data_IF_187412878699
#
_entry.id   IF_187412878699
#
_cell.length_a   1.000
_cell.length_b   1.000
_cell.length_c   1.000
_cell.angle_alpha   90.00
_cell.angle_beta   90.00
_cell.angle_gamma   90.00
#
_symmetry.space_group_name_H-M   'P 1'
#
loop_
_entity.id
_entity.type
_entity.pdbx_description
1 polymer ?
#
# COMPACT_ATOMS: atom_id res chain seq x y z
N UNK A 1 -8.93 4.12 45.31
CA UNK A 1 -8.04 3.35 44.87
C UNK A 1 -8.18 3.01 43.31
N UNK A 2 -9.74 3.15 42.68
CA UNK A 2 -10.40 2.51 41.68
C UNK A 2 -10.14 3.96 40.68
N UNK A 3 -10.29 5.09 41.40
CA UNK A 3 -10.04 6.47 40.12
C UNK A 3 -7.63 6.34 40.42
N UNK A 4 -6.98 5.66 41.12
CA UNK A 4 -5.70 5.66 40.76
C UNK A 4 -4.94 4.68 40.02
N UNK A 5 -5.89 3.51 39.60
CA UNK A 5 -6.10 2.71 38.43
C UNK A 5 -6.35 3.01 37.46
N UNK A 6 -7.48 3.50 37.07
CA UNK A 6 -8.60 4.16 36.69
C UNK A 6 -7.88 5.01 35.07
N UNK A 7 -6.51 6.01 36.04
CA UNK A 7 -6.14 7.71 35.14
C UNK A 7 -4.85 6.52 34.32
N UNK A 8 -4.31 5.67 34.82
CA UNK A 8 -2.85 4.91 34.20
C UNK A 8 -3.56 4.33 33.00
N UNK A 9 -4.23 3.68 33.39
CA UNK A 9 -5.21 2.04 32.67
C UNK A 9 -5.61 3.26 31.29
N UNK A 10 -6.46 3.94 31.62
CA UNK A 10 -7.13 5.43 30.41
C UNK A 10 -6.01 5.55 29.53
N UNK A 11 -4.71 6.21 30.55
CA UNK A 11 -3.83 6.78 29.65
C UNK A 11 -2.95 5.81 28.64
N UNK A 12 -2.55 4.57 29.16
CA UNK A 12 -1.86 3.43 28.66
C UNK A 12 -2.65 3.21 27.31
N UNK A 13 -4.54 2.94 27.24
CA UNK A 13 -5.41 2.84 26.15
C UNK A 13 -5.01 3.59 25.26
N UNK A 14 -5.32 5.04 25.95
CA UNK A 14 -5.29 5.95 24.90
C UNK A 14 -3.64 6.46 23.94
N UNK A 15 -2.90 5.67 24.47
CA UNK A 15 -1.08 6.27 23.99
C UNK A 15 -1.46 4.83 22.39
N UNK A 16 -1.60 3.56 23.08
CA UNK A 16 -1.90 2.44 22.13
C UNK A 16 -2.95 2.17 21.54
N UNK A 17 -3.76 2.95 21.25
CA UNK A 17 -4.97 3.31 20.34
C UNK A 17 -4.46 1.97 19.33
N UNK A 18 -3.80 2.15 18.24
CA UNK A 18 -3.41 1.41 16.98
C UNK A 18 -2.85 0.25 17.29
N UNK A 19 -2.74 -0.34 18.54
CA UNK A 19 -2.03 -2.02 18.80
C UNK A 19 -3.08 -2.47 19.97
N UNK A 20 -4.27 -1.74 20.04
CA UNK A 20 -5.53 -2.50 20.43
C UNK A 20 -5.40 -4.06 19.48
N UNK A 21 -6.20 -5.11 20.29
CA UNK A 21 -7.03 -6.31 19.56
C UNK A 21 -7.77 -5.29 18.60
N UNK A 22 -7.43 -6.58 17.25
CA UNK A 22 -8.86 -5.42 16.33
C UNK A 22 -8.36 -4.01 15.84
N UNK A 23 -7.68 -3.27 16.45
CA UNK A 23 -7.43 -1.87 15.94
C UNK A 23 -6.97 -2.08 14.50
N UNK A 24 -6.32 -2.58 13.66
CA UNK A 24 -6.14 -3.25 12.65
C UNK A 24 -7.54 -3.19 11.88
N UNK A 25 -7.87 -4.26 11.90
CA UNK A 25 -9.25 -4.99 11.11
C UNK A 25 -10.83 -3.92 11.28
N UNK A 26 -10.37 -2.77 12.33
CA UNK A 26 -11.59 -2.10 12.64
C UNK A 26 -11.33 -0.73 11.92
N UNK A 27 -9.54 -0.28 11.30
CA UNK A 27 -9.61 0.62 10.81
C UNK A 27 -9.46 0.45 9.22
N UNK A 28 -9.28 -1.37 9.02
CA UNK A 28 -9.35 -1.69 7.54
C UNK A 28 -11.15 -1.63 7.28
N UNK A 29 -11.91 -1.81 7.80
CA UNK A 29 -13.38 -2.04 8.07
C UNK A 29 -13.81 -0.63 7.61
N UNK A 30 -13.37 0.07 8.63
CA UNK A 30 -14.33 1.98 8.08
C UNK A 30 -13.08 2.22 6.87
N UNK A 31 -11.88 2.55 6.76
CA UNK A 31 -11.46 2.33 5.30
C UNK A 31 -12.58 2.05 4.03
N UNK A 32 -12.68 0.69 4.13
CA UNK A 32 -13.44 -0.17 2.96
C UNK A 32 -14.65 0.53 2.50
N UNK A 33 -15.14 0.55 3.98
CA UNK A 33 -16.90 1.27 3.83
C UNK A 33 -16.65 2.25 2.94
N UNK A 34 -15.68 3.63 3.20
CA UNK A 34 -15.83 5.06 2.58
C UNK A 34 -14.89 4.77 1.57
N UNK A 35 -14.05 3.65 0.96
CA UNK A 35 -14.07 3.40 -0.21
C UNK A 35 -15.11 2.76 -1.03
N UNK A 36 -15.94 2.02 -0.69
CA UNK A 36 -17.08 1.10 -1.36
C UNK A 36 -18.12 2.47 -1.60
N UNK A 37 -18.30 2.89 -0.50
CA UNK A 37 -19.58 4.16 -0.86
C UNK A 37 -18.87 5.14 -2.04
N UNK A 38 -17.43 5.78 -2.03
CA UNK A 38 -17.17 6.24 -3.07
C UNK A 38 -17.25 5.85 -4.24
N UNK A 39 -16.90 4.76 -4.79
CA UNK A 39 -16.84 3.81 -5.74
C UNK A 39 -18.00 3.39 -6.39
N UNK A 40 -19.25 3.45 -5.24
CA UNK A 40 -20.15 3.24 -6.14
C UNK A 40 -21.07 4.74 -6.33
N UNK A 41 -20.86 5.93 -5.44
CA UNK A 41 -21.52 7.12 -6.23
C UNK A 41 -20.54 7.25 -7.62
N UNK A 42 -19.82 6.71 -7.69
CA UNK A 42 -18.38 7.02 -9.18
C UNK A 42 -19.16 6.55 -9.86
N UNK A 43 -19.92 5.01 -9.81
CA UNK A 43 -20.21 4.12 -10.88
C UNK A 43 -19.39 3.39 -11.25
N UNK A 44 -18.54 2.70 -10.40
CA UNK A 44 -17.54 2.21 -10.52
C UNK A 44 -16.26 2.76 -11.66
N UNK A 45 -16.74 3.58 -11.81
CA UNK A 45 -15.62 4.72 -12.61
C UNK A 45 -14.02 4.61 -11.94
N UNK A 46 -12.89 3.90 -12.70
CA UNK A 46 -11.87 4.48 -12.28
C UNK A 46 -10.93 5.57 -12.53
N UNK A 47 -10.30 6.38 -11.45
CA UNK A 47 -9.84 7.31 -11.37
C UNK A 47 -8.54 7.31 -11.93
N UNK A 48 -8.22 8.41 -12.73
CA UNK A 48 -7.32 8.34 -13.52
C UNK A 48 -6.16 7.43 -13.59
N UNK A 49 -5.67 6.65 -14.42
CA UNK A 49 -4.80 5.14 -14.07
C UNK A 49 -3.65 5.60 -13.60
N UNK A 50 -2.67 6.95 -13.39
CA UNK A 50 -1.72 7.50 -12.52
C UNK A 50 -2.06 8.39 -11.34
N UNK A 51 -3.31 8.57 -11.05
CA UNK A 51 -3.89 9.22 -10.09
C UNK A 51 -2.96 9.31 -8.69
N UNK A 52 -3.14 10.23 -8.00
CA UNK A 52 -1.97 10.12 -6.87
C UNK A 52 -3.38 10.10 -5.61
N UNK A 53 -3.05 8.98 -4.70
CA UNK A 53 -4.19 8.92 -4.06
C UNK A 53 -3.29 9.76 -2.77
N UNK A 54 -3.55 10.32 -2.19
CA UNK A 54 -3.15 10.48 -0.87
C UNK A 54 -3.64 10.67 0.48
N UNK A 55 -3.14 10.29 1.38
CA UNK A 55 -3.61 10.17 2.77
C UNK A 55 -2.74 10.54 3.95
N UNK A 56 -3.63 11.49 4.75
CA UNK A 56 -3.22 12.11 5.93
C UNK A 56 -2.92 11.07 7.07
N UNK A 57 -1.88 11.04 7.89
CA UNK A 57 -0.92 10.23 9.08
C UNK A 57 -0.49 11.30 10.13
N UNK A 58 -0.37 10.41 10.74
CA UNK A 58 -0.28 11.06 12.12
C UNK A 58 0.47 10.05 12.76
N UNK A 59 2.26 9.85 13.24
CA UNK A 59 2.97 9.38 14.06
C UNK A 59 2.75 9.35 15.82
N UNK A 60 1.81 8.23 16.07
CA UNK A 60 1.13 7.90 17.49
C UNK A 60 2.28 7.15 18.37
N UNK A 61 2.35 7.35 19.42
CA UNK A 61 3.39 6.77 20.79
C UNK A 61 3.25 5.31 20.16
N UNK A 62 2.28 4.48 19.98
CA UNK A 62 2.75 3.26 19.47
C UNK A 62 3.05 2.82 17.89
N UNK A 63 3.40 3.40 17.28
CA UNK A 63 3.91 3.59 15.88
C UNK A 63 5.55 3.86 16.32
N UNK A 64 6.13 4.22 17.13
CA UNK A 64 7.45 4.37 17.45
C UNK A 64 8.51 2.96 18.21
N UNK A 65 9.56 2.94 18.01
CA UNK A 65 9.81 1.82 18.32
C UNK A 65 11.22 2.74 19.30
N UNK A 66 12.20 1.72 19.80
CA UNK A 66 13.40 2.61 21.04
C UNK A 66 14.45 3.36 20.71
N UNK A 67 14.45 4.01 19.55
CA UNK A 67 15.12 4.40 18.85
C UNK A 67 14.49 5.62 18.81
N UNK A 68 13.58 6.02 19.10
CA UNK A 68 12.14 7.26 19.19
C UNK A 68 11.61 7.78 18.31
N UNK A 69 11.56 6.74 17.09
CA UNK A 69 10.91 7.09 15.56
C UNK A 69 10.06 5.83 15.35
N UNK A 70 9.65 6.33 13.71
CA UNK A 70 8.23 5.76 13.77
C UNK A 70 9.06 4.07 13.10
N UNK A 71 8.55 2.88 13.71
CA UNK A 71 8.73 1.76 13.54
C UNK A 71 8.79 1.00 12.22
N UNK A 72 9.87 0.73 11.49
CA UNK A 72 10.23 0.02 10.47
C UNK A 72 8.89 -0.54 9.65
N UNK A 73 8.78 -1.35 10.76
CA UNK A 73 6.86 -2.35 10.80
C UNK A 73 6.14 -1.30 10.11
N UNK A 74 5.78 -0.12 11.08
CA UNK A 74 4.71 0.49 11.42
C UNK A 74 4.53 0.96 9.17
N UNK A 75 5.64 1.76 8.60
CA UNK A 75 5.45 1.90 7.45
C UNK A 75 4.84 0.61 6.49
N UNK A 76 4.75 -0.38 6.54
CA UNK A 76 4.13 -1.38 5.68
C UNK A 76 2.91 -1.73 6.44
N UNK A 77 2.21 -1.37 7.61
CA UNK A 77 0.83 -1.47 7.84
C UNK A 77 0.01 -0.20 7.38
N UNK A 78 0.57 0.98 7.29
CA UNK A 78 0.42 2.19 6.59
C UNK A 78 0.25 2.01 5.05
N UNK A 79 1.50 0.61 4.82
CA UNK A 79 0.87 0.53 2.87
C UNK A 79 0.02 0.16 2.47
N UNK A 80 -0.27 -0.90 3.64
CA UNK A 80 -1.59 -1.85 3.36
C UNK A 80 -2.75 -1.09 2.69
N UNK A 81 -3.04 0.05 3.83
CA UNK A 81 -3.76 0.97 3.74
C UNK A 81 -4.30 1.56 2.59
N UNK A 82 -2.85 2.19 1.94
CA UNK A 82 -2.87 2.85 0.59
C UNK A 82 -3.19 1.83 -0.75
N UNK A 83 -2.42 0.66 -0.43
CA UNK A 83 -2.81 -0.53 -1.37
C UNK A 83 -4.38 -1.02 -1.98
N UNK A 84 -5.07 -1.07 -0.64
CA UNK A 84 -6.61 -1.07 -0.22
C UNK A 84 -7.15 0.17 -1.24
N UNK A 85 -6.72 1.16 -0.73
CA UNK A 85 -7.05 2.69 -1.63
C UNK A 85 -6.98 2.97 -3.17
N UNK A 86 -6.05 2.65 -3.48
CA UNK A 86 -5.50 2.46 -4.68
C UNK A 86 -6.60 1.10 -5.69
N UNK A 87 -6.83 -0.15 -4.90
CA UNK A 87 -7.46 -1.25 -5.44
C UNK A 87 -8.58 -0.57 -5.79
N UNK A 88 -9.50 0.49 -4.48
CA UNK A 88 -10.83 0.36 -4.79
C UNK A 88 -10.77 1.79 -5.69
N UNK A 89 -9.89 2.65 -6.04
CA UNK A 89 -10.11 3.40 -6.69
C UNK A 89 -9.60 3.36 -8.08
N UNK A 90 -8.79 2.30 -8.44
CA UNK A 90 -8.48 2.24 -9.96
C UNK A 90 -8.89 1.07 -10.18
N UNK A 91 -8.83 -0.01 -9.44
CA UNK A 91 -9.51 -1.39 -9.99
C UNK A 91 -11.05 -1.82 -9.45
N UNK A 92 -12.29 -0.48 -9.12
CA UNK A 92 -13.04 -0.49 -8.38
C UNK A 92 -14.15 -1.88 -9.15
N UNK A 93 -14.51 -2.22 -10.26
CA UNK A 93 -15.03 -3.00 -11.02
C UNK A 93 -14.61 -4.32 -10.32
N UNK A 94 -13.74 -4.93 -10.39
CA UNK A 94 -12.99 -6.31 -9.95
C UNK A 94 -12.82 -5.90 -8.54
N UNK A 95 -13.14 -5.33 -7.79
CA UNK A 95 -13.37 -5.36 -6.17
C UNK A 95 -14.57 -5.41 -5.91
N UNK A 96 -15.54 -4.67 -6.73
CA UNK A 96 -17.29 -4.51 -6.19
C UNK A 96 -18.15 -5.66 -6.83
N UNK A 97 -17.33 -6.44 -8.27
CA UNK A 97 -18.21 -7.22 -9.12
C UNK A 97 -17.69 -8.70 -8.98
N UNK A 98 -18.44 -9.28 -8.18
CA UNK A 98 -17.94 -10.71 -7.99
C UNK A 98 -17.53 -11.76 -8.82
N UNK A 99 -18.22 -11.52 -9.96
CA UNK A 99 -18.46 -12.05 -10.78
C UNK A 99 -17.06 -12.46 -11.61
N UNK A 100 -16.02 -11.34 -11.48
CA UNK A 100 -14.95 -11.50 -12.09
C UNK A 100 -14.12 -12.76 -11.44
N UNK A 101 -13.91 -12.64 -10.57
CA UNK A 101 -13.27 -13.74 -9.52
C UNK A 101 -11.78 -13.70 -9.64
N UNK A 102 -11.03 -12.48 -9.70
CA UNK A 102 -9.76 -11.49 -9.75
C UNK A 102 -9.59 -11.11 -8.54
N UNK A 103 -8.76 -11.55 -7.58
CA UNK A 103 -8.12 -10.86 -6.56
C UNK A 103 -6.70 -10.27 -6.71
N UNK A 104 -6.11 -9.35 -6.21
CA UNK A 104 -4.86 -8.69 -5.99
C UNK A 104 -4.25 -9.18 -4.97
N UNK A 105 -3.34 -9.74 -5.00
CA UNK A 105 -2.04 -10.27 -3.67
C UNK A 105 -0.75 -9.50 -3.98
N UNK A 106 -0.25 -8.92 -2.75
CA UNK A 106 0.68 -8.32 -2.33
C UNK A 106 2.21 -9.55 -2.53
N UNK A 107 2.93 -9.41 -3.40
CA UNK A 107 3.88 -10.23 -3.48
C UNK A 107 5.23 -9.83 -3.07
N UNK A 108 5.32 -8.48 -2.45
CA UNK A 108 6.18 -8.34 -1.66
C UNK A 108 6.65 -6.68 -1.86
N UNK A 109 7.34 -6.12 -0.54
CA UNK A 109 7.20 -4.51 -0.69
C UNK A 109 8.96 -4.31 -0.59
N UNK A 110 9.33 -3.38 -1.45
CA UNK A 110 10.61 -3.03 -1.19
C UNK A 110 10.28 -1.83 -0.53
N UNK A 111 10.98 -1.30 0.34
CA UNK A 111 11.18 0.09 1.83
C UNK A 111 12.70 0.88 1.29
N UNK A 112 12.66 1.71 1.56
CA UNK A 112 13.76 2.81 1.28
C UNK A 112 13.77 3.71 2.40
N UNK A 113 14.14 3.52 3.63
CA UNK A 113 13.85 5.23 4.62
C UNK A 113 15.10 5.90 4.17
N UNK A 114 14.51 6.82 4.06
CA UNK A 114 15.27 8.36 3.69
C UNK A 114 15.46 9.56 5.34
N UNK A 115 14.49 9.45 5.71
CA UNK A 115 14.43 10.57 7.03
C UNK A 115 13.39 9.79 7.71
N UNK A 116 13.92 9.65 9.38
CA UNK A 116 12.83 9.43 10.59
C UNK A 116 11.89 9.90 10.35
N UNK A 117 10.92 9.62 11.05
CA UNK A 117 9.75 10.21 11.08
C UNK A 117 9.65 10.05 12.90
N UNK A 118 9.40 11.58 13.66
CA UNK A 118 9.51 11.46 14.94
C UNK A 118 8.14 11.27 15.45
N UNK A 119 8.19 11.42 16.88
CA UNK A 119 6.70 10.96 17.54
C UNK A 119 5.96 12.47 17.09
N UNK A 120 4.70 11.86 17.02
CA UNK A 120 3.48 13.05 16.76
C UNK A 120 3.54 14.26 15.47
N UNK A 121 4.61 13.57 14.55
CA UNK A 121 4.51 14.38 13.51
C UNK A 121 3.85 13.67 12.52
N UNK A 122 3.20 15.38 11.99
CA UNK A 122 2.25 14.38 10.68
C UNK A 122 3.06 14.40 9.25
N UNK A 123 2.69 13.40 8.65
CA UNK A 123 3.01 13.02 7.61
C UNK A 123 2.08 12.42 6.39
N UNK A 124 2.26 12.67 5.17
CA UNK A 124 1.44 12.44 3.87
C UNK A 124 1.87 11.24 3.39
N UNK A 125 0.97 9.99 3.24
CA UNK A 125 1.44 8.87 2.14
C UNK A 125 0.78 9.47 0.48
N UNK A 126 1.48 9.32 -0.53
CA UNK A 126 0.96 9.49 -1.75
C UNK A 126 1.51 8.27 -2.68
N UNK A 127 0.42 7.57 -2.77
CA UNK A 127 0.71 6.03 -3.37
C UNK A 127 0.01 6.56 -4.99
N UNK A 128 0.94 5.39 -6.28
CA UNK A 128 -0.06 5.61 -7.31
C UNK A 128 0.08 4.28 -8.01
N UNK A 129 -0.25 3.73 -9.17
CA UNK A 129 0.11 2.98 -10.11
C UNK A 129 1.41 3.32 -10.37
N UNK A 130 2.23 2.91 -10.56
CA UNK A 130 3.93 2.84 -11.55
C UNK A 130 3.95 2.37 -13.27
N UNK A 131 3.94 1.07 -12.55
CA UNK A 131 4.31 0.51 -14.09
C UNK A 131 3.58 -0.85 -13.78
N UNK A 132 3.57 -1.58 -14.67
CA UNK A 132 3.34 -3.57 -14.90
C UNK A 132 4.08 -4.21 -16.05
N UNK A 133 3.91 -5.28 -15.68
CA UNK A 133 4.41 -6.21 -17.30
C UNK A 133 3.15 -7.38 -16.79
N UNK A 134 3.62 -8.61 -17.62
CA UNK A 134 2.51 -9.61 -18.19
C UNK A 134 1.67 -9.89 -16.72
N UNK A 135 2.72 -9.88 -15.39
CA UNK A 135 2.57 -10.63 -14.37
C UNK A 135 2.30 -10.05 -13.59
N UNK A 136 3.39 -8.45 -12.62
CA UNK A 136 2.99 -7.75 -12.04
C UNK A 136 2.76 -6.45 -12.30
N UNK A 137 1.58 -5.70 -11.33
CA UNK A 137 1.62 -4.33 -11.10
C UNK A 137 2.63 -3.65 -10.14
N UNK A 138 3.18 -2.86 -10.06
CA UNK A 138 4.17 -1.98 -9.48
C UNK A 138 3.06 -0.90 -8.82
N UNK A 139 3.32 -0.59 -7.72
CA UNK A 139 2.92 0.77 -6.89
C UNK A 139 4.01 1.33 -6.17
N UNK A 140 3.72 2.61 -6.63
CA UNK A 140 4.60 3.77 -5.79
C UNK A 140 4.52 4.67 -5.20
N UNK A 141 5.01 4.39 -3.82
CA UNK A 141 4.48 4.81 -2.82
C UNK A 141 5.67 5.59 -1.97
N UNK A 142 5.25 7.04 -1.15
CA UNK A 142 6.51 7.69 -0.92
C UNK A 142 5.43 8.60 0.60
N UNK A 143 6.63 8.70 1.60
CA UNK A 143 5.81 9.36 2.49
C UNK A 143 6.60 10.31 2.33
N UNK A 144 5.60 11.42 3.04
CA UNK A 144 6.30 12.81 2.94
C UNK A 144 5.78 13.62 4.52
N UNK A 145 6.97 14.12 4.49
CA UNK A 145 7.06 14.84 5.98
C UNK A 145 5.77 16.39 5.88
N UNK A 146 5.60 17.52 6.77
CA UNK A 146 5.06 18.65 6.40
C UNK A 146 5.72 19.04 5.87
N UNK A 147 7.38 19.36 5.72
CA UNK A 147 8.02 20.03 5.17
C UNK A 147 8.68 19.71 3.63
N UNK A 148 7.56 19.23 3.10
CA UNK A 148 7.87 18.07 1.66
C UNK A 148 8.58 17.06 1.76
N UNK A 149 9.56 17.02 2.69
CA UNK A 149 10.73 16.21 2.79
C UNK A 149 10.25 14.65 2.36
N UNK A 150 10.96 13.73 1.88
CA UNK A 150 10.64 12.34 1.47
C UNK A 150 11.02 11.74 2.41
N UNK A 151 10.27 11.38 3.73
CA UNK A 151 10.71 10.16 4.91
C UNK A 151 11.57 8.84 4.04
N UNK A 152 10.27 8.35 3.11
CA UNK A 152 10.31 6.95 2.60
C UNK A 152 10.43 6.83 1.10
N UNK A 153 10.32 5.96 0.50
CA UNK A 153 10.05 5.35 -0.60
C UNK A 153 10.28 4.23 -0.63
N UNK A 154 8.43 3.33 -1.09
CA UNK A 154 8.54 1.93 -1.19
C UNK A 154 7.82 1.96 -2.79
N UNK A 155 7.57 0.54 -2.76
CA UNK A 155 7.55 0.17 -4.16
C UNK A 155 6.88 -1.29 -3.25
N UNK A 156 5.64 -1.57 -3.50
CA UNK A 156 4.81 -2.61 -3.85
C UNK A 156 4.23 -3.13 -5.24
N UNK A 157 4.30 -4.83 -5.49
CA UNK A 157 4.76 -5.91 -6.49
C UNK A 157 2.70 -6.19 -6.20
N UNK A 158 2.10 -6.31 -6.77
CA UNK A 158 0.91 -6.89 -7.09
C UNK A 158 0.68 -7.94 -7.68
N UNK A 159 0.48 -8.84 -7.93
CA UNK A 159 -0.59 -10.20 -8.65
C UNK A 159 -2.11 -10.41 -8.56
N UNK A 160 -2.61 -10.02 -10.14
CA UNK A 160 -3.99 -10.85 -9.87
C UNK A 160 -4.05 -12.50 -10.23
N UNK A 161 -4.78 -12.40 -9.68
CA UNK A 161 -5.12 -14.01 -9.88
C UNK A 161 -6.29 -14.08 -9.91
N UNK A 162 -7.29 -15.25 -10.45
CA UNK A 162 -8.48 -16.23 -10.72
C UNK A 162 -8.58 -16.63 -9.08
N UNK A 163 -9.74 -16.81 -8.63
CA UNK A 163 -10.09 -18.34 -7.68
C UNK A 163 -9.29 -19.79 -8.31
N UNK A 164 -8.93 -19.76 -9.63
CA UNK A 164 -8.14 -21.35 -9.95
C UNK A 164 -6.91 -21.17 -9.75
N UNK A 165 -6.38 -19.80 -9.33
CA UNK A 165 -4.71 -19.56 -9.15
C UNK A 165 -4.28 -18.89 -10.40
N UNK A 166 -4.75 -19.06 -11.56
CA UNK A 166 -4.16 -18.41 -12.84
C UNK A 166 -4.01 -17.04 -12.95
N UNK A 167 -3.08 -16.82 -13.15
CA UNK A 167 -2.67 -14.85 -13.20
C UNK A 167 -3.56 -14.61 -13.94
N UNK A 168 -3.55 -13.33 -13.86
CA UNK A 168 -4.33 -12.54 -14.64
C UNK A 168 -3.25 -11.02 -15.01
N UNK A 169 -3.01 -11.30 -16.48
CA UNK A 169 -1.85 -9.88 -16.57
C UNK A 169 -2.77 -8.53 -16.03
N UNK A 170 -2.01 -7.66 -15.33
CA UNK A 170 -2.89 -6.07 -15.00
C UNK A 170 -3.22 -5.38 -16.00
N UNK A 171 -2.86 -5.66 -17.25
CA UNK A 171 -3.17 -4.14 -18.11
C UNK A 171 -4.66 -5.07 -18.71
N UNK A 172 -4.88 -6.49 -18.88
CA UNK A 172 -5.94 -6.60 -19.14
C UNK A 172 -7.46 -6.20 -17.46
N UNK A 173 -7.26 -6.56 -16.25
CA UNK A 173 -7.48 -6.52 -14.99
C UNK A 173 -7.95 -4.95 -15.40
N UNK A 174 -7.30 -3.97 -15.72
CA UNK A 174 -6.87 -2.73 -15.83
C UNK A 174 -8.40 -2.10 -16.96
N UNK A 175 -8.27 -2.63 -18.50
CA UNK A 175 -9.03 -2.90 -19.38
C UNK A 175 -10.42 -3.26 -18.30
N UNK A 176 -10.92 -4.47 -17.86
CA UNK A 176 -11.61 -4.82 -17.27
C UNK A 176 -12.49 -3.72 -16.47
N UNK A 177 -11.82 -2.84 -15.61
CA UNK A 177 -11.82 -1.43 -14.72
C UNK A 177 -11.97 -0.29 -15.67
N UNK A 178 -12.39 -0.29 -16.71
CA UNK A 178 -12.73 0.97 -17.63
C UNK A 178 -11.72 1.43 -18.20
N UNK A 179 -9.99 1.50 -17.94
CA UNK A 179 -9.06 2.37 -18.33
C UNK A 179 -8.71 2.42 -19.38
N UNK A 180 -8.31 3.13 -20.24
CA UNK A 180 -8.54 3.44 -21.76
C UNK A 180 -6.68 3.60 -22.18
N UNK A 181 -6.37 2.98 -22.92
CA UNK A 181 -4.78 2.87 -23.13
C UNK A 181 -4.55 3.46 -24.56
N UNK A 182 -5.21 4.02 -25.43
CA UNK A 182 -5.43 4.90 -26.80
C UNK A 182 -3.94 6.15 -26.93
N UNK A 183 -3.98 6.40 -25.42
CA UNK A 183 -2.87 7.85 -25.35
C UNK A 183 -1.50 6.71 -25.29
N UNK A 184 -0.30 7.36 -25.99
CA UNK A 184 0.67 6.36 -26.50
C UNK A 184 1.38 7.08 -25.34
N UNK A 185 1.06 8.32 -24.78
CA UNK A 185 1.73 8.66 -23.13
C UNK A 185 1.86 7.65 -22.18
N UNK A 186 0.67 6.86 -22.31
CA UNK A 186 0.45 6.08 -21.34
C UNK A 186 1.55 4.58 -21.53
N UNK A 187 1.62 3.93 -22.53
CA UNK A 187 2.77 3.83 -22.95
C UNK A 187 4.33 3.85 -22.77
N UNK A 188 4.74 5.04 -23.33
CA UNK A 188 5.61 5.75 -22.98
C UNK A 188 6.31 5.71 -21.37
N UNK A 189 5.47 6.60 -20.93
CA UNK A 189 5.33 6.39 -18.75
C UNK A 189 5.55 4.81 -18.62
N UNK A 190 4.80 4.04 -19.07
CA UNK A 190 5.19 2.52 -18.77
C UNK A 190 6.19 2.44 -18.84
N UNK A 191 6.71 2.04 -19.64
CA UNK A 191 8.37 1.59 -20.61
C UNK A 191 9.35 2.40 -19.76
N UNK A 192 8.94 3.58 -18.96
CA UNK A 192 10.29 5.03 -18.50
C UNK A 192 10.24 4.16 -17.24
N UNK A 193 9.46 3.84 -16.98
CA UNK A 193 9.67 3.60 -14.87
C UNK A 193 9.71 1.76 -15.04
N UNK A 194 9.48 1.31 -16.25
CA UNK A 194 9.85 -0.07 -16.41
C UNK A 194 11.33 -0.70 -15.65
N UNK A 195 12.31 0.24 -16.77
CA UNK A 195 13.43 0.12 -16.46
C UNK A 195 14.17 0.51 -15.55
N UNK A 196 13.16 1.28 -14.58
CA UNK A 196 13.82 0.65 -13.00
C UNK A 196 12.92 -0.48 -12.12
N UNK A 197 11.65 -0.43 -12.43
CA UNK A 197 10.86 -1.47 -11.73
C UNK A 197 11.20 -2.96 -11.80
N UNK A 198 11.78 -3.62 -13.10
CA UNK A 198 12.68 -4.61 -13.23
C UNK A 198 13.93 -4.99 -12.70
N UNK A 199 14.37 -3.99 -11.61
CA UNK A 199 15.97 -4.18 -10.96
C UNK A 199 14.81 -5.04 -9.53
N UNK A 200 13.91 -4.82 -9.28
CA UNK A 200 13.45 -5.28 -8.35
C UNK A 200 12.46 -6.49 -8.73
N UNK A 201 12.47 -6.95 -9.72
CA UNK A 201 12.35 -8.43 -9.81
C UNK A 201 13.83 -9.20 -9.64
N UNK A 202 14.93 -8.75 -9.89
CA UNK A 202 16.31 -9.16 -10.08
C UNK A 202 16.53 -9.68 -8.68
N UNK A 203 15.72 -8.92 -7.04
CA UNK A 203 15.84 -9.31 -6.32
C UNK A 203 15.55 -10.83 -5.80
N UNK A 204 14.15 -11.73 -6.54
CA UNK A 204 13.72 -13.16 -6.44
C UNK A 204 15.04 -14.08 -6.48
N UNK A 205 16.23 -13.22 -7.12
CA UNK A 205 17.19 -14.34 -7.87
C UNK A 205 18.08 -14.48 -6.84
N UNK A 206 17.77 -13.80 -5.08
CA UNK A 206 18.91 -13.76 -4.05
C UNK A 206 18.13 -15.53 -3.81
N UNK A 207 17.37 -16.65 -3.73
CA UNK A 207 17.28 -17.63 -3.55
C UNK A 207 17.85 -18.37 -4.26
N UNK A 208 18.39 -18.21 -5.15
CA UNK A 208 19.19 -18.88 -6.29
C UNK A 208 20.84 -18.90 -6.07
N UNK A 209 20.80 -17.86 -4.20
CA UNK A 209 22.18 -17.93 -3.88
C UNK A 209 23.18 -18.93 -4.33
N UNK A 210 23.99 -19.11 -4.42
CA UNK A 210 25.25 -20.30 -5.03
C UNK A 210 25.77 -20.83 -2.66
N UNK A 211 25.28 -20.00 -1.94
CA UNK A 211 25.91 -19.95 -0.76
C UNK A 211 24.50 -20.59 0.57
N UNK A 212 25.26 -21.63 0.99
CA UNK A 212 24.37 -22.57 1.64
C UNK A 212 24.11 -21.91 3.09
N UNK A 213 22.96 -21.62 3.34
CA UNK A 213 22.40 -21.31 4.98
C UNK A 213 22.77 -22.05 5.94
N UNK A 214 23.45 -23.90 5.44
CA UNK A 214 23.92 -24.40 6.63
C UNK A 214 25.20 -24.20 6.88
N UNK A 215 26.33 -23.20 6.33
CA UNK A 215 27.25 -23.13 6.67
C UNK A 215 27.82 -21.51 7.49
N UNK A 216 26.71 -21.01 8.22
CA UNK A 216 26.58 -20.38 9.06
C UNK A 216 26.92 -20.79 10.55
#
# INVERSE_FOLDING_TARGET
MALAIGIPVGLLVTTHLKSLPFAYTVRSWFLLRALIKKAKENNLQPDALFAVVSQDHRCYLDDIDYNQHMNNSTYNKILDFSRIHILYSAFARVMMEPHHHIFGHNGGVVTLFRKEIPPLAKYKVQSRIWTWNDKWLFLQHRFLLEDGTVACLAISKIVFKKVSGKTVPPKEVLELCGHNFDDPTIEERRLNNWDIAQHVLSLDKIRDDPYSWSNL
#
